data_IF_915130118152
#
_entry.id   IF_915130118152
#
_cell.length_a   1.000
_cell.length_b   1.000
_cell.length_c   1.000
_cell.angle_alpha   90.00
_cell.angle_beta   90.00
_cell.angle_gamma   90.00
#
_symmetry.space_group_name_H-M   'P 1'
#
loop_
_entity.id
_entity.type
_entity.pdbx_description
1 polymer ?
#
# COMPACT_ATOMS: atom_id res chain seq x y z
N UNK A 1 -5.10 -3.52 -2.28
CA UNK A 1 -3.33 -3.46 -1.88
C UNK A 1 -2.92 -3.93 -1.12
N UNK A 2 -1.48 -4.03 -0.16
CA UNK A 2 -1.31 -3.93 0.79
C UNK A 2 0.06 -3.14 1.19
N UNK A 3 -0.17 -1.74 2.04
CA UNK A 3 0.95 -0.77 2.04
C UNK A 3 2.44 -1.53 2.29
N UNK A 4 2.47 -2.03 2.70
CA UNK A 4 4.38 -3.12 2.58
C UNK A 4 4.22 -3.93 1.76
N UNK A 5 3.54 -4.10 0.80
CA UNK A 5 3.59 -4.52 -0.37
C UNK A 5 4.60 -4.07 -1.52
N UNK A 6 5.82 -4.62 -1.66
CA UNK A 6 7.19 -3.97 -2.67
C UNK A 6 6.81 -3.71 -4.32
N UNK A 7 5.55 -5.36 -4.52
CA UNK A 7 4.87 -5.18 -5.71
C UNK A 7 3.89 -4.22 -5.82
N UNK A 8 3.04 -3.98 -4.37
CA UNK A 8 2.04 -2.73 -4.49
C UNK A 8 3.13 -1.09 -4.35
N UNK A 9 3.71 -1.21 -4.01
CA UNK A 9 4.62 0.07 -4.57
C UNK A 9 5.04 0.32 -5.85
N UNK A 10 5.72 -1.39 -6.52
CA UNK A 10 5.95 -0.81 -7.75
C UNK A 10 4.81 -0.44 -8.16
N UNK A 11 3.55 -0.43 -8.12
CA UNK A 11 2.28 -0.40 -9.43
C UNK A 11 2.48 1.36 -8.83
N UNK A 12 2.53 1.91 -7.87
CA UNK A 12 2.54 2.87 -7.53
C UNK A 12 2.21 3.85 -8.88
N UNK A 13 3.15 4.12 -9.82
CA UNK A 13 3.57 5.14 -10.65
C UNK A 13 1.95 5.33 -11.52
N UNK A 14 1.98 3.83 -11.53
CA UNK A 14 0.37 3.58 -12.81
C UNK A 14 -0.91 3.92 -12.36
N UNK A 15 -0.84 3.54 -11.07
CA UNK A 15 -1.97 4.58 -10.38
C UNK A 15 -2.19 5.62 -9.86
N UNK A 16 -0.88 6.90 -9.82
CA UNK A 16 -0.80 7.80 -9.26
C UNK A 16 -1.18 8.78 -10.98
N UNK A 17 -0.82 8.21 -12.28
CA UNK A 17 -1.23 8.60 -13.78
C UNK A 17 -2.50 8.35 -13.89
N UNK A 18 -3.34 7.15 -13.26
CA UNK A 18 -4.90 6.77 -13.53
C UNK A 18 -5.24 7.89 -13.01
N UNK A 19 -5.15 8.10 -11.58
CA UNK A 19 -5.79 8.64 -10.81
C UNK A 19 -5.64 10.58 -11.23
N UNK A 20 -4.90 11.01 -12.30
CA UNK A 20 -5.05 11.91 -13.18
C UNK A 20 -6.59 12.10 -14.12
N UNK A 21 -6.42 10.68 -14.42
CA UNK A 21 -7.51 10.67 -15.64
C UNK A 21 -8.56 10.72 -14.85
N UNK A 22 -9.62 12.09 -14.92
CA UNK A 22 -10.89 12.58 -14.86
C UNK A 22 -11.98 11.55 -15.30
N UNK A 23 -11.82 10.46 -16.28
CA UNK A 23 -12.66 9.26 -16.37
C UNK A 23 -12.67 8.31 -15.32
N UNK A 24 -11.72 8.34 -14.26
CA UNK A 24 -11.12 6.98 -13.68
C UNK A 24 -12.01 7.56 -12.30
N UNK A 25 -12.49 7.01 -11.84
CA UNK A 25 -13.14 7.44 -9.98
C UNK A 25 -11.80 5.87 -9.41
N UNK A 26 -10.50 6.07 -8.61
CA UNK A 26 -10.02 5.05 -7.96
C UNK A 26 -10.06 5.13 -6.64
N UNK A 27 -10.85 3.98 -6.13
CA UNK A 27 -10.98 3.48 -5.01
C UNK A 27 -9.81 2.51 -4.21
N UNK A 28 -9.25 3.15 -3.16
CA UNK A 28 -8.32 2.33 -2.62
C UNK A 28 -8.72 0.60 -1.65
N UNK A 29 -8.44 -0.29 -2.11
CA UNK A 29 -8.64 -0.98 -1.52
C UNK A 29 -7.63 -2.32 -0.21
N UNK A 30 -7.32 -1.46 0.80
CA UNK A 30 -6.70 -1.81 1.64
C UNK A 30 -7.06 -3.72 1.93
N UNK A 31 -6.09 -4.92 1.69
CA UNK A 31 -6.35 -6.10 2.10
C UNK A 31 -6.05 -6.69 3.64
N UNK A 32 -4.87 -6.09 4.51
CA UNK A 32 -4.34 -6.25 5.73
C UNK A 32 -3.75 -7.68 5.20
N UNK A 33 -3.08 -8.16 4.17
CA UNK A 33 -2.54 -8.99 3.79
C UNK A 33 -1.15 -9.41 4.82
N UNK A 34 -0.46 -8.31 5.36
CA UNK A 34 0.52 -8.42 6.10
C UNK A 34 0.45 -7.90 7.64
N UNK A 35 -1.31 -8.04 8.36
CA UNK A 35 -1.89 -7.28 9.19
C UNK A 35 -1.68 -8.05 10.28
N UNK A 36 -1.22 -7.83 11.38
CA UNK A 36 -1.58 -8.74 13.01
C UNK A 36 -1.13 -10.20 12.74
N UNK A 37 -0.31 -10.68 11.56
CA UNK A 37 0.17 -12.09 11.63
C UNK A 37 1.20 -12.20 12.44
N UNK A 38 2.20 -11.75 13.09
CA UNK A 38 3.04 -11.61 14.35
C UNK A 38 4.44 -11.92 13.35
N UNK A 39 4.73 -12.11 11.86
CA UNK A 39 5.60 -12.00 11.67
C UNK A 39 6.35 -11.10 11.75
N UNK A 40 8.25 -11.76 12.22
CA UNK A 40 9.38 -10.56 12.24
C UNK A 40 10.24 -10.78 11.39
N UNK A 41 10.74 -9.63 11.28
CA UNK A 41 11.99 -10.19 10.38
C UNK A 41 13.31 -11.07 10.81
N UNK A 42 13.40 -11.63 9.93
CA UNK A 42 14.75 -13.00 9.98
C UNK A 42 15.60 -12.87 8.58
N UNK A 43 16.80 -13.07 8.67
CA UNK A 43 17.67 -13.07 7.86
C UNK A 43 17.15 -13.62 6.40
N UNK A 44 16.19 -14.43 6.00
CA UNK A 44 15.92 -15.62 5.41
C UNK A 44 15.10 -14.59 4.68
N UNK A 45 13.83 -14.12 5.32
CA UNK A 45 13.05 -13.50 4.83
C UNK A 45 13.79 -11.99 4.32
N UNK A 46 14.27 -11.73 4.80
CA UNK A 46 14.93 -10.26 4.26
C UNK A 46 15.92 -10.38 3.45
N UNK A 47 16.57 -11.18 2.77
CA UNK A 47 17.29 -11.78 1.48
C UNK A 47 16.00 -11.94 0.51
N UNK A 48 14.89 -12.96 0.69
CA UNK A 48 14.03 -13.14 -0.10
C UNK A 48 13.40 -11.95 -0.43
N UNK A 49 13.16 -10.59 0.44
CA UNK A 49 12.18 -9.71 0.39
C UNK A 49 13.13 -8.77 -0.61
N UNK A 50 14.65 -8.40 -0.06
CA UNK A 50 15.09 -7.86 -0.88
C UNK A 50 15.10 -8.34 -2.40
N UNK A 51 15.50 -9.63 -2.72
CA UNK A 51 15.25 -10.14 -4.12
C UNK A 51 14.74 -9.95 -4.88
N UNK A 52 13.26 -9.72 -4.31
CA UNK A 52 12.09 -9.28 -5.27
C UNK A 52 12.03 -8.07 -5.29
N UNK A 53 12.78 -6.77 -4.44
CA UNK A 53 12.50 -5.71 -4.40
C UNK A 53 13.44 -5.06 -5.51
N UNK A 54 14.74 -6.06 -5.87
CA UNK A 54 15.81 -5.35 -7.25
C UNK A 54 15.03 -6.06 -8.50
N UNK A 55 13.87 -7.17 -8.12
CA UNK A 55 13.32 -7.18 -9.59
C UNK A 55 12.09 -6.13 -9.28
N UNK A 56 11.62 -5.93 -8.79
CA UNK A 56 10.40 -4.55 -8.85
C UNK A 56 10.90 -3.51 -9.27
N UNK A 57 12.32 -3.02 -8.18
CA UNK A 57 13.55 -1.54 -9.42
C UNK A 57 13.77 -1.92 -10.64
N UNK A 58 13.99 -2.89 -10.47
CA UNK A 58 14.52 -3.05 -12.43
C UNK A 58 12.74 -3.21 -13.53
N UNK A 59 11.96 -3.38 -13.20
CA UNK A 59 10.73 -3.41 -13.69
C UNK A 59 9.83 -2.06 -14.01
N UNK A 60 10.14 -1.47 -13.12
CA UNK A 60 9.14 -0.39 -12.58
C UNK A 60 9.75 0.90 -12.72
N UNK A 61 10.93 1.06 -12.20
CA UNK A 61 12.04 1.95 -12.00
C UNK A 61 11.78 2.35 -10.50
N UNK A 62 10.95 1.98 -9.88
CA UNK A 62 10.70 2.02 -7.93
C UNK A 62 12.18 2.13 -7.45
N UNK A 63 12.45 3.11 -6.17
CA UNK A 63 13.53 3.21 -6.03
C UNK A 63 13.60 2.36 -4.69
N UNK A 64 14.55 1.15 -3.86
CA UNK A 64 14.66 0.43 -3.17
C UNK A 64 15.82 0.52 -2.50
N UNK A 65 15.81 1.35 -1.69
CA UNK A 65 17.61 1.94 -0.76
C UNK A 65 18.30 1.12 0.06
N UNK A 66 19.49 1.16 0.32
CA UNK A 66 20.54 0.76 1.14
C UNK A 66 20.12 0.81 2.58
N UNK A 67 19.60 1.92 2.47
CA UNK A 67 18.97 2.72 3.88
C UNK A 67 18.02 1.68 4.50
N UNK A 68 16.82 1.67 3.42
CA UNK A 68 15.44 0.39 3.49
C UNK A 68 16.57 -1.05 3.70
N UNK A 69 17.65 -1.66 3.34
CA UNK A 69 17.93 -2.19 3.23
C UNK A 69 18.23 -2.82 4.80
N UNK A 70 19.07 -1.54 5.36
CA UNK A 70 20.19 -1.64 6.17
C UNK A 70 19.16 -1.45 7.49
N UNK A 71 18.09 -0.56 7.45
CA UNK A 71 17.21 -0.26 8.87
C UNK A 71 16.00 -0.78 8.66
N UNK A 72 15.28 -1.40 7.94
CA UNK A 72 14.57 -1.96 7.79
C UNK A 72 14.43 -3.63 7.67
N UNK A 73 14.74 -4.46 6.61
CA UNK A 73 15.34 -5.54 6.92
C UNK A 73 16.33 -6.37 7.37
N UNK A 74 17.24 -4.96 7.55
CA UNK A 74 18.63 -5.73 8.14
C UNK A 74 18.43 -5.40 10.00
N UNK A 75 17.21 -5.48 10.95
CA UNK A 75 16.90 -5.29 11.85
C UNK A 75 16.22 -6.60 12.28
N UNK A 76 16.78 -7.72 12.31
CA UNK A 76 16.21 -9.22 13.23
C UNK A 76 15.67 -8.72 14.23
N UNK A 77 14.32 -9.62 13.97
CA UNK A 77 13.16 -9.23 15.27
C UNK A 77 12.00 -8.06 15.03
N UNK A 78 12.54 -7.33 14.12
CA UNK A 78 11.49 -5.90 13.74
C UNK A 78 10.28 -6.46 13.56
N UNK A 79 8.78 -5.99 13.61
CA UNK A 79 7.59 -6.23 13.28
C UNK A 79 7.42 -6.37 11.43
N UNK A 80 7.12 -7.30 10.89
CA UNK A 80 6.67 -7.40 9.41
C UNK A 80 4.98 -6.88 9.86
N UNK A 81 4.68 -5.86 9.61
CA UNK A 81 2.81 -5.48 10.29
C UNK A 81 2.52 -4.20 9.41
N UNK A 82 1.51 -4.82 8.71
CA UNK A 82 1.06 -3.79 7.93
C UNK A 82 -0.54 -2.90 8.37
N UNK A 83 -0.20 -3.03 9.82
CA UNK A 83 -1.53 -2.80 11.05
C UNK A 83 -1.69 -1.24 10.78
N UNK A 84 -0.53 -0.60 11.33
CA UNK A 84 -0.12 0.80 11.36
C UNK A 84 -0.63 1.50 10.05
N UNK A 85 0.35 1.30 9.05
CA UNK A 85 -0.19 1.66 7.72
C UNK A 85 -1.66 1.91 7.68
N UNK A 86 -2.06 0.75 7.43
CA UNK A 86 -3.61 -0.06 7.04
C UNK A 86 -4.51 1.36 7.87
N UNK A 87 -4.35 1.20 9.03
CA UNK A 87 -5.05 1.97 10.22
C UNK A 87 -4.58 3.35 9.90
N UNK A 88 -3.54 4.05 9.37
CA UNK A 88 -3.50 5.18 8.94
C UNK A 88 -3.76 5.63 7.95
N UNK A 89 -3.61 4.95 6.65
CA UNK A 89 -4.80 5.04 5.41
C UNK A 89 -6.16 5.21 5.75
N UNK A 90 -6.98 4.86 6.94
CA UNK A 90 -8.08 4.59 6.79
C UNK A 90 -8.06 5.44 7.67
N UNK A 91 -7.25 6.13 8.57
CA UNK A 91 -7.70 7.59 8.98
C UNK A 91 -7.80 8.95 8.29
N UNK A 92 -6.65 8.73 7.01
CA UNK A 92 -6.87 9.67 6.37
C UNK A 92 -7.96 9.36 5.45
N UNK A 93 -8.80 8.68 5.06
CA UNK A 93 -10.13 8.29 4.28
C UNK A 93 -11.02 8.66 5.44
N UNK A 94 -10.88 8.65 6.08
CA UNK A 94 -12.04 9.34 7.10
C UNK A 94 -11.91 11.14 7.22
N UNK A 95 -10.51 11.32 7.42
CA UNK A 95 -10.44 12.61 7.45
C UNK A 95 -10.41 13.76 6.15
N UNK A 96 -9.53 13.48 5.48
CA UNK A 96 -9.50 13.81 3.85
C UNK A 96 -9.24 12.76 2.74
N UNK A 97 -10.22 11.93 2.49
CA UNK A 97 -10.39 11.16 1.71
C UNK A 97 -9.46 11.07 -0.13
N UNK A 98 -9.78 12.83 0.12
CA UNK A 98 -8.94 12.44 -1.34
C UNK A 98 -7.45 12.43 -1.71
N UNK A 99 -7.06 12.83 -0.17
CA UNK A 99 -5.28 12.94 -0.18
C UNK A 99 -4.71 11.31 0.14
N UNK A 100 -5.84 9.69 0.20
CA UNK A 100 -5.49 8.90 0.87
C UNK A 100 -4.51 8.04 -0.28
N UNK A 101 -4.33 8.52 -1.81
CA UNK A 101 -3.54 7.97 -2.34
C UNK A 101 -1.94 8.21 -2.09
N UNK A 102 -2.08 10.05 -2.05
CA UNK A 102 -0.76 10.71 -1.65
C UNK A 102 -0.47 9.86 -0.45
N UNK A 103 -0.57 9.75 0.65
CA UNK A 103 -0.74 9.49 1.55
C UNK A 103 -0.06 8.18 1.55
N UNK A 104 -1.00 6.92 0.73
CA UNK A 104 -0.18 5.79 0.72
C UNK A 104 1.45 5.93 0.25
N UNK A 105 1.71 7.13 -1.36
CA UNK A 105 2.79 7.18 -1.56
C UNK A 105 3.69 7.73 -0.69
N UNK A 106 3.72 8.09 -0.13
CA UNK A 106 4.18 9.06 1.20
C UNK A 106 4.95 8.23 2.33
N UNK A 107 3.74 7.12 2.75
CA UNK A 107 4.21 6.11 3.70
C UNK A 107 5.60 4.77 2.67
N UNK A 108 4.79 4.80 1.84
CA UNK A 108 5.82 3.65 0.69
C UNK A 108 7.02 3.71 0.92
N UNK A 109 7.24 5.35 0.19
CA UNK A 109 8.68 6.20 -0.03
C UNK A 109 9.19 6.08 1.01
N UNK A 110 8.77 6.83 2.50
CA UNK A 110 9.33 6.37 3.98
C UNK A 110 10.05 5.07 4.06
N UNK A 111 9.24 4.06 3.82
CA UNK A 111 9.27 2.52 4.24
C UNK A 111 10.89 2.61 3.07
N UNK A 112 10.66 2.25 1.80
CA UNK A 112 11.29 1.37 0.66
C UNK A 112 12.34 2.49 0.28
N UNK A 113 12.41 4.36 0.41
CA UNK A 113 13.68 5.14 0.17
C UNK A 113 14.36 5.36 1.51
N UNK A 114 13.47 5.91 2.49
CA UNK A 114 14.01 6.25 3.34
C UNK A 114 14.31 5.67 4.64
N UNK A 115 14.26 4.45 4.42
CA UNK A 115 14.66 3.19 5.50
C UNK A 115 13.87 3.61 6.54
N UNK A 116 12.10 3.92 6.94
CA UNK A 116 12.09 3.98 8.15
C UNK A 116 10.93 3.07 8.58
N UNK A 117 10.83 2.47 9.70
CA UNK A 117 10.17 1.57 10.33
C UNK A 117 8.93 2.11 10.29
N UNK A 118 7.61 1.89 9.20
CA UNK A 118 6.61 1.90 9.05
C UNK A 118 5.38 1.05 10.07
N UNK A 119 5.68 0.13 10.85
CA UNK A 119 5.33 -0.36 11.69
C UNK A 119 4.83 0.36 13.13
N UNK A 120 5.98 1.21 13.18
CA UNK A 120 6.36 2.37 14.57
C UNK A 120 4.99 3.27 13.74
N UNK A 121 4.07 3.23 15.26
CA UNK A 121 2.81 4.40 15.04
C UNK A 121 3.50 6.09 14.79
N UNK A 122 4.42 6.37 15.76
CA UNK A 122 4.93 7.68 15.88
C UNK A 122 5.96 7.69 14.47
N UNK A 123 6.46 6.88 14.02
CA UNK A 123 7.03 7.21 12.67
C UNK A 123 6.02 7.15 11.85
N UNK A 124 5.18 6.79 11.41
CA UNK A 124 3.64 6.89 10.89
C UNK A 124 3.18 7.88 10.98
N UNK A 125 2.51 8.38 12.60
CA UNK A 125 1.65 9.72 12.91
C UNK A 125 2.75 10.59 12.42
N UNK A 126 3.87 11.11 12.27
CA UNK A 126 5.06 12.19 11.88
C UNK A 126 4.97 12.15 10.63
N UNK A 127 4.79 10.86 9.57
CA UNK A 127 5.22 11.31 8.03
C UNK A 127 3.77 11.93 7.68
N UNK A 128 2.58 11.48 8.49
CA UNK A 128 1.21 11.77 8.01
C UNK A 128 0.99 13.64 8.64
N UNK A 129 1.90 14.33 9.45
CA UNK A 129 2.45 15.57 9.95
C UNK A 129 2.62 15.95 8.90
N UNK A 130 4.27 15.49 8.55
CA UNK A 130 5.30 16.13 7.61
C UNK A 130 4.15 16.53 6.19
N UNK A 131 3.29 15.87 6.14
CA UNK A 131 2.43 15.82 4.45
C UNK A 131 1.27 16.87 4.86
N UNK A 132 0.89 17.39 6.31
CA UNK A 132 -0.43 17.85 6.97
C UNK A 132 -1.46 17.72 7.24
N UNK A 133 -1.56 16.30 7.20
CA UNK A 133 -2.53 15.27 7.53
C UNK A 133 -2.58 15.44 9.45
N UNK A 134 -2.44 15.85 9.92
CA UNK A 134 -2.20 16.57 11.17
C UNK A 134 -3.23 15.13 12.29
N UNK A 135 -4.70 15.96 11.72
CA UNK A 135 -6.30 15.21 11.98
C UNK A 135 -5.83 13.64 11.68
N UNK A 136 -5.84 13.25 10.87
CA UNK A 136 -5.49 11.90 10.52
C UNK A 136 -4.50 11.50 11.55
N UNK A 137 -3.17 11.90 11.61
CA UNK A 137 -1.75 11.95 12.48
C UNK A 137 -2.63 11.54 13.74
N UNK A 138 -3.17 12.23 14.46
CA UNK A 138 -3.89 12.18 15.61
C UNK A 138 -4.99 11.52 16.00
N UNK A 139 -5.94 11.18 15.12
CA UNK A 139 -6.47 9.76 14.75
C UNK A 139 -5.75 8.46 15.14
N UNK A 140 -5.31 8.58 14.36
CA UNK A 140 -3.88 7.24 14.39
C UNK A 140 -3.40 7.00 15.72
N UNK A 141 -2.85 8.07 16.24
CA UNK A 141 -2.47 7.63 17.36
C UNK A 141 -3.18 7.47 18.67
N UNK A 142 -4.21 7.98 18.37
CA UNK A 142 -5.24 7.65 19.21
C UNK A 142 -6.73 7.34 18.91
N UNK A 143 -6.96 5.87 18.45
CA UNK A 143 -7.86 5.41 17.39
C UNK A 143 -9.01 5.30 18.40
N UNK A 144 -10.00 5.61 17.77
CA UNK A 144 -11.17 5.57 18.28
C UNK A 144 -12.36 4.37 17.63
N UNK A 145 -13.07 4.17 17.69
CA UNK A 145 -14.63 3.18 17.43
C UNK A 145 -14.40 3.18 16.25
N UNK A 146 -14.72 4.62 15.46
CA UNK A 146 -15.01 4.49 13.71
C UNK A 146 -13.90 4.09 13.23
N UNK A 147 -12.74 4.70 13.46
CA UNK A 147 -11.48 4.20 12.84
C UNK A 147 -11.21 3.13 13.37
N UNK A 148 -11.64 2.31 14.03
CA UNK A 148 -11.53 0.50 13.93
C UNK A 148 -12.38 0.10 13.56
N UNK A 149 -13.77 0.51 13.50
CA UNK A 149 -14.71 -0.30 12.93
C UNK A 149 -14.45 -0.15 10.72
N UNK A 150 -14.17 1.30 10.95
CA UNK A 150 -13.81 1.83 9.09
C UNK A 150 -12.04 0.72 8.74
N UNK A 151 -11.60 0.95 9.90
CA UNK A 151 -10.14 -0.20 9.41
C UNK A 151 -11.25 -1.86 8.85
N UNK A 152 -11.39 -2.46 9.58
CA UNK A 152 -12.38 -3.98 9.99
C UNK A 152 -13.19 -3.79 8.36
N UNK A 153 -14.06 -3.11 8.46
CA UNK A 153 -14.91 -3.37 7.60
C UNK A 153 -14.48 -2.84 6.22
N UNK A 154 -13.17 -2.03 5.67
CA UNK A 154 -12.45 -1.72 4.79
C UNK A 154 -11.36 -2.61 4.25
N UNK A 155 -10.78 -3.87 5.50
CA UNK A 155 -10.12 -5.06 5.06
C UNK A 155 -11.48 -5.94 4.71
N UNK A 156 -12.19 -6.00 5.52
CA UNK A 156 -13.19 -7.48 5.05
C UNK A 156 -14.10 -7.13 3.84
N UNK A 157 -14.49 -5.47 3.43
CA UNK A 157 -14.85 -5.47 2.24
C UNK A 157 -13.31 -6.03 0.71
N UNK A 158 -12.12 -5.58 0.85
CA UNK A 158 -11.18 -5.78 0.35
C UNK A 158 -11.20 -7.41 -0.05
N UNK A 159 -10.85 -7.57 1.17
CA UNK A 159 -10.97 -9.43 0.91
C UNK A 159 -12.03 -10.33 0.58
N UNK A 160 -13.57 -9.43 0.63
CA UNK A 160 -13.86 -10.31 0.16
C UNK A 160 -14.23 -10.04 -1.93
N UNK A 161 -13.67 -9.17 -1.69
CA UNK A 161 -13.46 -8.51 -3.70
C UNK A 161 -12.05 -9.85 -4.21
N UNK A 162 -11.53 -9.77 -2.95
CA UNK A 162 -10.07 -10.95 -3.50
C UNK A 162 -10.67 -12.33 -3.97
N UNK A 163 -11.85 -12.81 -3.39
CA UNK A 163 -12.51 -14.07 -3.09
C UNK A 163 -13.04 -14.14 -4.36
N UNK A 164 -14.17 -13.28 -4.21
CA UNK A 164 -15.33 -13.07 -5.73
C UNK A 164 -14.34 -12.91 -6.78
N UNK A 165 -13.42 -11.98 -7.06
CA UNK A 165 -12.52 -12.08 -8.62
C UNK A 165 -11.65 -13.27 -8.48
N UNK A 166 -11.31 -14.01 -7.58
CA UNK A 166 -9.91 -14.61 -7.45
C UNK A 166 -8.96 -14.37 -7.63
N UNK A 167 -8.54 -13.69 -7.17
CA UNK A 167 -6.97 -13.02 -7.14
C UNK A 167 -6.08 -13.46 -5.96
N UNK A 168 -5.03 -13.37 -6.69
CA UNK A 168 -4.24 -14.59 -6.44
C UNK A 168 -2.80 -13.88 -5.60
N UNK A 169 -3.18 -12.60 -5.33
CA UNK A 169 -2.38 -11.51 -4.28
C UNK A 169 -2.53 -10.15 -4.94
N UNK A 170 -1.67 -9.32 -3.68
CA UNK A 170 -1.90 -8.11 -4.14
C UNK A 170 -0.58 -7.45 -5.22
N UNK A 171 -0.47 -6.37 -6.01
CA UNK A 171 -1.64 -5.37 -6.36
C UNK A 171 -2.65 -6.70 -7.21
N UNK A 172 -4.06 -5.38 -7.10
CA UNK A 172 -5.05 -6.50 -7.94
C UNK A 172 -5.72 -5.17 -7.97
N UNK A 173 -6.08 -4.71 -9.25
CA UNK A 173 -7.05 -3.77 -9.45
C UNK A 173 -8.36 -4.50 -10.36
N UNK A 174 -9.52 -4.32 -10.05
CA UNK A 174 -10.72 -4.60 -9.80
C UNK A 174 -11.18 -3.50 -10.89
N UNK A 175 -11.76 -3.83 -12.53
CA UNK A 175 -12.26 -2.53 -13.22
C UNK A 175 -13.64 -2.89 -13.32
N UNK A 176 -14.97 -1.93 -12.52
CA UNK A 176 -15.83 -1.79 -13.02
C UNK A 176 -16.35 -1.50 -13.92
N UNK A 177 -17.04 -2.19 -15.01
CA UNK A 177 -17.20 -1.36 -16.54
C UNK A 177 -18.58 -2.08 -16.72
N UNK A 178 -19.39 -1.47 -18.01
CA UNK A 178 -20.83 -1.68 -18.38
C UNK A 178 -20.54 -3.12 -18.91
N UNK A 179 -19.88 -3.88 -19.11
CA UNK A 179 -19.29 -5.34 -19.86
C UNK A 179 -19.19 -6.09 -18.35
N UNK A 180 -19.56 -5.60 -17.05
CA UNK A 180 -19.31 -6.27 -15.85
C UNK A 180 -17.73 -5.90 -15.11
N UNK A 181 -17.35 -6.45 -14.12
CA UNK A 181 -15.86 -6.60 -13.49
C UNK A 181 -14.88 -7.34 -14.52
N UNK A 182 -13.93 -6.61 -14.15
CA UNK A 182 -12.58 -7.33 -14.57
C UNK A 182 -11.33 -7.07 -13.87
N UNK A 183 -10.53 -8.42 -13.59
CA UNK A 183 -9.42 -8.61 -12.86
C UNK A 183 -8.01 -7.93 -13.37
N UNK A 184 -7.20 -7.11 -13.44
CA UNK A 184 -6.38 -7.18 -13.76
C UNK A 184 -5.27 -7.28 -12.63
N UNK A 185 -3.88 -8.17 -13.06
CA UNK A 185 -2.80 -8.37 -12.14
C UNK A 185 -1.59 -8.84 -12.73
N UNK A 186 -0.35 -8.50 -11.73
CA UNK A 186 0.84 -8.96 -12.39
C UNK A 186 1.21 -7.64 -13.83
N UNK A 187 1.42 -8.65 -14.69
CA UNK A 187 2.27 -7.56 -15.56
C UNK A 187 1.45 -6.20 -16.10
N UNK A 188 0.51 -6.37 -15.94
CA UNK A 188 -0.60 -5.51 -16.29
C UNK A 188 -0.58 -3.69 -15.88
N UNK A 189 -0.17 -4.32 -14.36
CA UNK A 189 0.20 -3.31 -13.22
C UNK A 189 1.82 -2.91 -13.70
N UNK A 190 2.77 -3.08 -14.32
CA UNK A 190 3.91 -2.72 -13.96
C UNK A 190 4.56 -1.91 -15.52
N UNK A 191 3.79 -2.26 -16.29
CA UNK A 191 3.87 -1.79 -17.84
C UNK A 191 3.72 -0.34 -18.02
N UNK A 192 3.53 0.68 -19.46
CA UNK A 192 3.23 2.06 -19.74
C UNK A 192 2.18 1.89 -19.35
N UNK A 193 1.56 3.55 -18.96
CA UNK A 193 0.22 3.45 -18.67
C UNK A 193 -0.80 3.31 -19.68
N UNK A 194 0.01 3.99 -20.62
CA UNK A 194 -1.13 3.54 -22.18
C UNK A 194 -1.46 2.01 -22.36
N UNK A 195 -0.41 1.18 -22.14
CA UNK A 195 -1.21 -0.24 -22.06
C UNK A 195 -1.94 -0.46 -20.79
N UNK A 196 -1.67 0.28 -19.64
CA UNK A 196 -2.48 0.02 -18.79
C UNK A 196 -4.11 0.49 -18.78
N UNK A 197 -3.97 2.11 -19.18
CA UNK A 197 -5.13 2.44 -20.21
C UNK A 197 -5.78 1.76 -21.02
N UNK A 198 -5.26 0.97 -22.03
CA UNK A 198 -5.80 0.22 -23.04
C UNK A 198 -6.77 -1.46 -22.06
N UNK A 199 -6.08 -1.64 -21.22
CA UNK A 199 -6.28 -2.73 -20.30
C UNK A 199 -7.99 -2.16 -19.72
N UNK A 200 -8.03 -1.36 -19.41
CA UNK A 200 -9.44 0.19 -18.63
C UNK A 200 -10.85 -0.32 -19.43
N UNK A 201 -10.15 -0.17 -21.10
CA UNK A 201 -11.74 -0.35 -21.93
C UNK A 201 -11.65 -1.58 -22.48
#
# INVERSE_FOLDING_TARGET
FDPLCGWCYGASPALQQLAQDASVSLTLAPTGLFSGGGRTMDAAFAEYAWSNDVRIAKLTGQRFTEAYRANVLGKPGSAFDSTTTTLALCAVALTEPARELEALKVLQEARYVQGLDTADVGVVAQQLRDLGLAAAAERLLAPDAALREAHATRVQAAQRLMRQHRAQGVPALIVHGAAGDRLLQGNALYGSVENLQAALR
#
